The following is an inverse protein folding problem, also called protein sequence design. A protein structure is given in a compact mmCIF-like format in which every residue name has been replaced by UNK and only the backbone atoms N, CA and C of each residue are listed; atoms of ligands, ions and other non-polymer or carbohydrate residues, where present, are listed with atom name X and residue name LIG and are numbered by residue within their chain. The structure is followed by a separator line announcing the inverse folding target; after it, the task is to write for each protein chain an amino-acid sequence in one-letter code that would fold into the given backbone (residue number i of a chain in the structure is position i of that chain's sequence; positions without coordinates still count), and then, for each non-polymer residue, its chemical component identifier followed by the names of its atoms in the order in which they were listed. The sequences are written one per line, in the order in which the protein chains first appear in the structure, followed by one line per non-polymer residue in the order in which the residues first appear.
data_IF_298835099695
#
_entry.id   IF_298835099695
#
_cell.length_a   1.000
_cell.length_b   1.000
_cell.length_c   1.000
_cell.angle_alpha   90.00
_cell.angle_beta   90.00
_cell.angle_gamma   90.00
#
_symmetry.space_group_name_H-M   'P 1'
#
loop_
_entity.id
_entity.type
_entity.pdbx_description
1 polymer ?
#
# COMPACT_ATOMS: atom_id res chain seq x y z
N UNK A 1 -8.90 54.94 -9.22
CA UNK A 1 -7.79 53.82 -9.48
C UNK A 1 -8.59 52.94 -8.33
N UNK A 2 -9.16 51.91 -9.50
CA UNK A 2 -9.65 50.52 -8.66
C UNK A 2 -8.09 49.48 -8.47
N UNK A 3 -8.18 49.58 -7.41
CA UNK A 3 -7.11 48.38 -6.94
C UNK A 3 -7.92 47.30 -7.01
N UNK A 4 -6.99 46.16 -7.97
CA UNK A 4 -7.46 44.94 -7.99
C UNK A 4 -7.22 43.66 -7.00
N UNK A 5 -8.15 43.90 -6.23
CA UNK A 5 -8.11 42.79 -5.65
C UNK A 5 -7.44 41.33 -6.19
N UNK A 6 -6.20 40.76 -5.96
CA UNK A 6 -6.10 39.27 -6.95
C UNK A 6 -6.79 38.45 -5.42
N UNK A 7 -7.35 37.62 -6.30
CA UNK A 7 -7.68 36.55 -5.44
C UNK A 7 -6.43 35.88 -4.96
N UNK A 8 -6.00 35.46 -4.11
CA UNK A 8 -4.70 34.85 -3.94
C UNK A 8 -5.31 33.28 -3.82
N UNK A 9 -5.21 32.94 -5.05
CA UNK A 9 -5.02 31.44 -5.42
C UNK A 9 -4.48 30.42 -4.05
N UNK A 10 -5.08 29.87 -3.90
CA UNK A 10 -5.10 28.67 -2.65
C UNK A 10 -3.76 27.92 -3.16
N UNK A 11 -2.44 27.69 -3.08
CA UNK A 11 -1.50 27.16 -3.18
C UNK A 11 -1.52 25.55 -3.34
N UNK A 12 -1.13 25.07 -4.64
CA UNK A 12 -1.33 23.50 -4.19
C UNK A 12 -0.33 22.68 -3.65
N UNK A 13 -0.86 21.42 -3.51
CA UNK A 13 0.07 20.79 -2.73
C UNK A 13 1.52 20.55 -2.81
N UNK A 14 2.06 20.62 -4.09
CA UNK A 14 3.18 20.35 -4.41
C UNK A 14 4.01 21.72 -4.23
N UNK A 15 3.11 23.01 -4.29
CA UNK A 15 4.01 24.41 -4.22
C UNK A 15 3.71 24.24 -2.70
N UNK A 16 3.10 23.91 -1.45
CA UNK A 16 2.98 23.61 -0.09
C UNK A 16 4.37 22.93 0.33
N UNK A 17 4.71 22.34 -0.55
CA UNK A 17 5.57 21.30 -0.24
C UNK A 17 7.08 21.62 -0.57
N UNK A 18 7.40 22.11 -1.63
CA UNK A 18 8.23 22.96 -2.10
C UNK A 18 8.83 24.42 -1.29
N UNK A 19 7.78 25.30 -0.86
CA UNK A 19 8.09 26.02 0.68
C UNK A 19 8.48 25.45 1.54
N UNK A 20 7.89 24.63 2.18
CA UNK A 20 8.39 23.79 3.01
C UNK A 20 9.93 23.02 3.32
N UNK A 21 10.47 22.71 1.74
CA UNK A 21 10.85 21.86 2.02
C UNK A 21 12.33 22.85 2.20
N UNK A 22 12.66 24.15 1.85
CA UNK A 22 13.14 25.07 2.07
C UNK A 22 13.21 25.49 3.79
N UNK A 23 12.49 25.58 4.17
CA UNK A 23 12.00 25.66 5.92
C UNK A 23 12.76 24.98 6.49
N UNK A 24 12.63 23.31 6.05
CA UNK A 24 12.27 22.31 7.13
C UNK A 24 14.02 21.13 6.42
N UNK A 25 14.62 20.40 7.20
CA UNK A 25 16.01 19.49 6.75
C UNK A 25 15.25 18.34 6.31
N UNK A 26 14.04 18.26 5.87
CA UNK A 26 13.39 16.91 6.10
C UNK A 26 12.54 16.78 4.69
N UNK A 27 12.68 16.14 4.43
CA UNK A 27 12.20 15.83 2.62
C UNK A 27 10.55 15.28 3.31
N UNK A 28 10.00 16.36 2.11
CA UNK A 28 8.26 16.07 2.34
C UNK A 28 7.59 16.12 1.31
N UNK A 29 6.62 15.91 0.95
CA UNK A 29 5.44 15.32 -0.22
C UNK A 29 4.40 15.83 -0.42
N UNK A 30 3.92 15.58 -1.35
CA UNK A 30 2.57 16.39 -1.93
C UNK A 30 1.35 14.73 -1.89
N UNK A 31 0.31 14.92 -1.86
CA UNK A 31 -0.54 13.82 -2.46
C UNK A 31 -0.59 13.25 -3.60
N UNK A 32 -0.17 14.44 -4.84
CA UNK A 32 0.48 14.07 -6.38
C UNK A 32 0.82 13.38 -6.61
N UNK A 33 2.78 13.83 -5.45
CA UNK A 33 3.88 12.75 -5.94
C UNK A 33 3.60 11.24 -5.31
N UNK A 34 2.96 11.23 -4.12
CA UNK A 34 2.70 9.94 -3.85
C UNK A 34 2.08 9.14 -4.48
N UNK A 35 0.92 9.95 -4.84
CA UNK A 35 -0.14 8.87 -5.76
C UNK A 35 0.78 8.65 -7.43
N UNK A 36 1.77 9.28 -7.92
CA UNK A 36 2.32 8.96 -8.96
C UNK A 36 3.41 8.14 -8.54
N UNK A 37 4.48 8.17 -7.65
CA UNK A 37 5.60 6.96 -7.01
C UNK A 37 4.60 5.63 -6.81
N UNK A 38 3.34 5.35 -5.82
CA UNK A 38 2.73 4.28 -6.08
C UNK A 38 1.86 3.72 -6.27
N UNK A 39 1.64 4.57 -7.70
CA UNK A 39 0.39 3.90 -8.82
C UNK A 39 -0.95 4.01 -7.92
N UNK A 40 -1.02 4.55 -6.84
CA UNK A 40 -2.27 4.87 -6.75
C UNK A 40 -3.24 6.17 -6.66
N UNK A 41 -4.76 6.44 -6.31
CA UNK A 41 -5.72 7.05 -6.40
C UNK A 41 -5.42 8.26 -5.11
N UNK A 42 -5.52 9.63 -5.09
CA UNK A 42 -5.80 10.00 -3.69
C UNK A 42 -6.25 9.47 -2.91
N UNK A 43 -7.86 8.75 -3.68
CA UNK A 43 -8.80 8.17 -2.84
C UNK A 43 -8.30 7.52 -2.05
N UNK A 44 -7.63 6.44 -2.08
CA UNK A 44 -6.49 5.50 -1.92
C UNK A 44 -6.37 6.07 -0.31
N UNK A 45 -5.12 6.72 -0.97
CA UNK A 45 -4.70 7.66 -0.09
C UNK A 45 -5.09 8.22 1.52
N UNK A 46 -6.69 8.92 0.99
CA UNK A 46 -7.43 9.38 1.78
C UNK A 46 -7.96 8.62 2.79
N UNK A 47 -8.74 7.63 2.44
CA UNK A 47 -9.47 6.33 2.68
C UNK A 47 -7.90 5.33 4.00
N UNK A 48 -6.94 5.39 3.68
CA UNK A 48 -6.12 5.07 4.72
C UNK A 48 -5.72 6.08 5.62
N UNK A 49 -5.71 7.81 5.84
CA UNK A 49 -6.04 8.47 6.38
C UNK A 49 -7.19 8.39 7.12
N UNK A 50 -8.48 8.31 6.67
CA UNK A 50 -9.73 7.93 7.06
C UNK A 50 -9.78 6.94 8.27
N UNK A 51 -8.91 5.96 7.77
CA UNK A 51 -9.03 4.27 8.37
C UNK A 51 -7.96 4.37 9.81
N UNK A 52 -7.23 5.74 9.97
CA UNK A 52 -5.54 5.81 10.72
C UNK A 52 -4.66 5.31 10.60
N UNK A 53 -4.51 5.23 9.28
CA UNK A 53 -3.11 4.64 8.93
C UNK A 53 -1.94 5.69 8.76
N UNK A 54 -2.60 6.72 8.52
CA UNK A 54 -1.63 7.86 8.15
C UNK A 54 -1.99 9.04 8.50
N UNK A 55 -1.26 9.61 8.89
CA UNK A 55 -1.45 11.15 9.84
C UNK A 55 -0.95 12.57 8.98
N UNK A 56 -1.22 12.55 7.96
CA UNK A 56 -0.43 14.08 7.62
C UNK A 56 -0.70 14.83 8.24
N UNK A 57 0.35 15.69 8.04
CA UNK A 57 -0.12 17.49 8.21
C UNK A 57 -0.72 18.30 7.59
N UNK A 58 -1.76 19.32 7.96
CA UNK A 58 -2.08 20.37 7.25
C UNK A 58 -1.03 21.46 6.74
N UNK A 59 -1.53 22.19 5.92
CA UNK A 59 -0.66 23.16 5.96
C UNK A 59 -1.65 24.47 4.67
N UNK A 60 -2.29 25.02 5.14
CA UNK A 60 -3.11 26.05 5.14
C UNK A 60 -4.02 25.51 3.94
N UNK A 61 -4.60 24.11 4.97
CA UNK A 61 -5.73 22.90 4.12
C UNK A 61 -4.95 21.56 3.15
N UNK A 62 -3.76 22.00 2.86
CA UNK A 62 -3.12 21.08 2.04
C UNK A 62 -2.51 20.16 2.83
N UNK A 63 -2.74 18.47 2.50
CA UNK A 63 -2.33 17.72 3.06
C UNK A 63 -0.69 17.65 2.69
N UNK A 64 0.17 17.42 3.72
CA UNK A 64 1.58 17.53 3.09
C UNK A 64 2.23 15.63 4.20
N UNK A 65 3.09 15.25 3.83
CA UNK A 65 3.53 13.99 4.15
C UNK A 65 5.01 13.60 4.38
N UNK A 66 5.36 13.53 5.28
CA UNK A 66 6.98 13.41 5.81
C UNK A 66 7.55 11.97 5.19
N UNK A 67 8.91 12.03 5.42
CA UNK A 67 9.42 10.50 4.93
C UNK A 67 8.59 9.39 5.27
N UNK A 68 8.80 9.41 7.11
CA UNK A 68 8.09 8.51 7.77
C UNK A 68 6.44 8.26 7.12
N UNK A 69 5.76 9.01 6.90
CA UNK A 69 4.43 9.04 6.38
C UNK A 69 4.69 8.34 4.46
N UNK A 70 5.33 8.54 4.00
CA UNK A 70 5.69 7.72 2.62
C UNK A 70 6.17 6.23 2.89
N UNK A 71 7.33 6.65 4.08
CA UNK A 71 7.50 4.59 4.32
C UNK A 71 6.58 3.63 5.13
N UNK A 72 5.82 4.16 5.85
CA UNK A 72 4.34 4.00 6.13
C UNK A 72 3.14 3.57 4.98
N UNK A 73 3.67 4.32 3.73
CA UNK A 73 2.54 4.12 2.81
C UNK A 73 3.01 2.97 2.13
N UNK A 74 4.12 2.70 1.72
CA UNK A 74 4.93 1.78 1.20
C UNK A 74 5.00 0.53 1.77
N UNK A 75 4.26 0.24 3.14
CA UNK A 75 3.89 -0.77 4.05
C UNK A 75 2.92 -1.20 3.81
N UNK A 76 2.16 -0.05 4.31
CA UNK A 76 0.85 -0.65 3.84
C UNK A 76 0.87 -1.24 2.67
N UNK A 77 0.89 -0.76 1.82
CA UNK A 77 0.62 -0.97 0.20
C UNK A 77 0.85 -2.49 0.61
N UNK A 78 2.61 -2.58 0.72
CA UNK A 78 2.95 -4.12 0.36
C UNK A 78 2.14 -5.53 1.57
N UNK A 79 1.87 -5.02 2.73
CA UNK A 79 0.74 -5.83 3.36
C UNK A 79 -0.68 -6.02 2.62
N UNK A 80 -1.03 -4.93 2.07
CA UNK A 80 -2.11 -5.46 1.29
C UNK A 80 -2.02 -6.23 0.12
N UNK A 81 -1.40 -6.01 -0.49
CA UNK A 81 -0.48 -6.74 -1.71
C UNK A 81 -0.34 -8.30 -0.85
N UNK A 82 -0.12 -8.82 0.03
CA UNK A 82 -0.27 -9.94 0.76
C UNK A 82 -1.66 -10.79 1.10
N UNK A 83 -2.13 -9.83 0.97
CA UNK A 83 -3.89 -10.01 1.52
C UNK A 83 -4.25 -9.56 3.08
N UNK A 84 -2.99 -8.87 3.64
CA UNK A 84 -3.30 -8.31 4.97
C UNK A 84 -4.73 -7.56 5.66
N UNK A 85 -5.32 -7.56 6.08
CA UNK A 85 -6.77 -6.72 6.32
C UNK A 85 -6.25 -5.51 7.28
N UNK A 86 -7.08 -4.56 7.25
CA UNK A 86 -6.76 -3.13 7.71
C UNK A 86 -6.16 -3.35 8.90
N UNK A 87 -7.25 -4.20 9.65
CA UNK A 87 -6.66 -4.12 11.24
C UNK A 87 -5.45 -4.47 11.31
N UNK A 88 -5.15 -5.91 10.89
CA UNK A 88 -3.51 -6.55 10.66
C UNK A 88 -2.41 -5.19 10.24
N UNK A 89 -2.95 -4.66 9.31
CA UNK A 89 -1.92 -3.88 8.80
C UNK A 89 -2.14 -2.61 9.99
N UNK A 90 -2.97 -2.17 10.77
CA UNK A 90 -2.67 -1.18 11.98
C UNK A 90 -1.92 -1.73 13.11
N UNK A 91 -2.22 -2.91 13.27
CA UNK A 91 -1.66 -4.11 14.50
C UNK A 91 0.23 -3.88 14.40
N UNK A 92 0.64 -4.10 12.78
CA UNK A 92 1.88 -4.29 12.66
C UNK A 92 2.57 -2.59 12.34
N UNK A 93 1.79 -1.61 12.10
CA UNK A 93 2.49 -0.28 11.78
C UNK A 93 2.45 0.23 13.42
N UNK A 94 1.63 -0.35 14.38
CA UNK A 94 1.78 0.24 15.83
C UNK A 94 2.68 -1.04 16.94
N UNK A 95 3.40 -1.95 15.99
CA UNK A 95 4.21 -2.54 16.62
C UNK A 95 5.88 -1.77 16.15
N UNK A 96 5.69 -0.93 15.51
CA UNK A 96 7.49 -0.35 15.46
C UNK A 96 7.70 0.50 16.28
N UNK A 97 6.64 1.29 17.09
CA UNK A 97 6.92 2.19 18.38
C UNK A 97 6.94 3.41 17.78
N UNK A 98 7.64 4.63 18.48
CA UNK A 98 7.49 5.98 18.47
C UNK A 98 8.92 6.64 17.77
N UNK A 99 9.94 5.39 18.26
CA UNK A 99 11.62 5.43 17.85
C UNK A 99 12.07 4.13 17.64
N UNK A 100 11.32 3.41 16.86
CA UNK A 100 11.61 2.48 15.96
C UNK A 100 11.99 1.57 17.31
N UNK A 101 12.06 1.11 18.66
CA UNK A 101 11.83 0.21 19.36
C UNK A 101 11.41 -0.98 19.46
N UNK A 102 10.63 -1.23 18.33
CA UNK A 102 9.50 -2.32 17.98
C UNK A 102 10.21 -2.79 16.59
N UNK A 103 11.15 -2.65 16.04
CA UNK A 103 11.65 -3.07 14.70
C UNK A 103 11.76 -4.60 14.73
N UNK A 104 12.53 -5.16 15.93
CA UNK A 104 12.73 -6.73 16.09
C UNK A 104 11.16 -7.57 15.99
N UNK A 105 10.50 -6.83 16.89
CA UNK A 105 9.08 -7.39 16.96
C UNK A 105 8.30 -7.50 15.44
N UNK A 106 8.27 -6.14 15.00
CA UNK A 106 7.89 -6.14 13.45
C UNK A 106 8.34 -7.26 12.71
N UNK A 107 9.52 -7.62 12.65
CA UNK A 107 10.08 -8.09 11.29
C UNK A 107 9.85 -9.53 11.82
N UNK A 108 9.42 -9.88 13.15
CA UNK A 108 9.06 -11.43 13.40
C UNK A 108 7.92 -11.39 12.94
N UNK A 109 6.89 -10.50 13.51
CA UNK A 109 5.69 -10.33 12.66
C UNK A 109 5.16 -11.07 11.44
N UNK A 110 6.21 -9.82 10.68
CA UNK A 110 6.08 -10.18 8.93
C UNK A 110 6.70 -11.30 8.66
N UNK A 111 7.66 -11.98 9.19
CA UNK A 111 8.05 -13.29 9.00
C UNK A 111 7.58 -14.37 9.34
N UNK A 112 6.17 -14.54 10.60
CA UNK A 112 5.27 -15.56 10.75
C UNK A 112 4.34 -15.47 10.00
N UNK A 113 4.15 -13.89 9.05
CA UNK A 113 3.07 -14.08 8.32
C UNK A 113 2.98 -14.26 7.00
N UNK A 114 4.15 -14.10 6.98
CA UNK A 114 4.47 -14.86 5.14
C UNK A 114 5.06 -15.80 5.12
N UNK A 115 5.76 -16.84 6.23
CA UNK A 115 5.46 -18.20 6.19
C UNK A 115 4.11 -18.95 6.41
N UNK A 116 3.83 -18.36 6.95
CA UNK A 116 2.31 -18.91 7.09
C UNK A 116 1.32 -18.97 5.48
N UNK A 117 1.20 -17.63 5.06
CA UNK A 117 0.73 -17.18 3.63
C UNK A 117 2.08 -17.99 2.19
N UNK A 118 2.91 -18.24 2.49
CA UNK A 118 3.58 -19.00 1.80
C UNK A 118 3.04 -20.49 1.49
N UNK A 119 3.02 -21.26 2.75
CA UNK A 119 2.79 -22.28 3.30
C UNK A 119 1.30 -22.80 2.78
N UNK A 120 0.70 -21.58 3.06
CA UNK A 120 -1.37 -21.48 2.05
C UNK A 120 -1.38 -22.05 0.95
N UNK A 121 -0.47 -21.09 0.51
CA UNK A 121 -0.18 -20.68 -1.09
C UNK A 121 0.21 -22.17 -2.10
N UNK A 122 1.36 -22.63 -1.25
CA UNK A 122 1.85 -23.84 -2.01
C UNK A 122 0.89 -24.91 -1.43
N UNK A 123 0.32 -25.32 -0.65
CA UNK A 123 -0.87 -26.26 -0.47
C UNK A 123 -1.84 -26.01 -1.29
N UNK A 124 -2.06 -24.44 -1.90
CA UNK A 124 -3.27 -24.53 -3.12
C UNK A 124 -2.84 -24.66 -4.67
N UNK A 125 -1.53 -24.36 -4.44
CA UNK A 125 -0.92 -25.14 -5.63
C UNK A 125 -0.72 -26.46 -5.75
N UNK A 126 -0.36 -27.48 -4.76
CA UNK A 126 -0.72 -28.19 -4.73
C UNK A 126 -1.46 -29.16 -5.39
N UNK A 127 -2.61 -28.33 -4.69
CA UNK A 127 -4.25 -29.24 -5.38
C UNK A 127 -5.11 -28.87 -6.10
N UNK A 128 -4.16 -27.90 -7.13
CA UNK A 128 -4.62 -27.10 -8.45
C UNK A 128 -3.63 -28.03 -9.00
N UNK A 129 -2.58 -28.41 -9.30
CA UNK A 129 -1.87 -29.46 -9.93
C UNK A 129 -2.16 -30.39 -10.14
N UNK A 130 -3.00 -31.18 -8.82
CA UNK A 130 -3.05 -32.05 -8.77
C UNK A 130 -4.59 -32.69 -9.91
N UNK A 131 -5.48 -31.68 -9.17
CA UNK A 131 -6.95 -31.22 -10.70
C UNK A 131 -6.36 -31.52 -11.47
N UNK A 132 -5.69 -30.21 -12.04
CA UNK A 132 -5.15 -30.09 -13.68
C UNK A 132 -4.78 -31.56 -14.09
N UNK A 133 -3.64 -32.71 -13.43
CA UNK A 133 -3.05 -33.94 -13.76
C UNK A 133 -4.44 -34.77 -13.99
N UNK A 134 -5.59 -34.78 -13.23
CA UNK A 134 -6.93 -35.56 -13.14
C UNK A 134 -7.17 -35.07 -14.78
N UNK A 135 -7.73 -33.94 -14.36
CA UNK A 135 -8.48 -33.06 -15.39
C UNK A 135 -8.32 -33.46 -16.87
N UNK A 136 -6.34 -33.44 -17.30
CA UNK A 136 -5.62 -33.97 -18.45
C UNK A 136 -6.31 -35.70 -18.87
N UNK A 137 -5.87 -36.41 -18.01
CA UNK A 137 -6.35 -37.93 -18.14
C UNK A 137 -7.85 -37.82 -18.74
N UNK A 138 -8.65 -37.22 -17.98
CA UNK A 138 -10.21 -37.31 -18.39
C UNK A 138 -10.24 -36.96 -20.01
N UNK A 139 -9.78 -35.72 -20.00
CA UNK A 139 -9.59 -34.87 -21.41
C UNK A 139 -8.98 -36.17 -22.46
N UNK A 140 -7.95 -36.43 -22.06
CA UNK A 140 -7.06 -37.54 -22.99
C UNK A 140 -7.60 -38.82 -23.97
N UNK A 141 -8.81 -39.65 -22.62
CA UNK A 141 -9.51 -40.42 -22.85
C UNK A 141 -10.87 -40.23 -23.40
N UNK A 142 -11.33 -39.31 -23.38
CA UNK A 142 -12.63 -39.05 -23.91
C UNK A 142 -11.94 -38.47 -25.29
N UNK A 143 -11.27 -38.21 -25.50
CA UNK A 143 -10.73 -37.45 -27.15
C UNK A 143 -10.22 -38.69 -27.81
N UNK A 144 -9.48 -40.05 -27.33
CA UNK A 144 -9.35 -40.79 -27.92
C UNK A 144 -10.50 -41.73 -28.31
N UNK A 145 -11.53 -41.67 -27.50
CA UNK A 145 -13.08 -42.28 -27.58
C UNK A 145 -13.74 -41.92 -28.75
N UNK A 146 -13.70 -40.58 -29.09
CA UNK A 146 -13.93 -39.74 -30.38
C UNK A 146 -13.01 -40.12 -31.38
N UNK A 147 -12.19 -40.33 -31.14
CA UNK A 147 -11.09 -40.56 -32.82
C UNK A 147 -11.45 -42.56 -33.17
N UNK A 148 -11.51 -43.00 -32.56
CA UNK A 148 -12.70 -44.15 -32.40
C UNK A 148 -13.53 -44.91 -33.06
N UNK A 149 -14.82 -43.53 -33.09
CA UNK A 149 -15.77 -43.95 -33.50
C UNK A 149 -15.79 -43.49 -34.89
#
# INVERSE_FOLDING_TARGET
MAARSATARKPTADEVVADHRRDDAGELFGITELCREFDISPRAIRFYEDKGLLAPRRVNGTRVYTRRDRARLSLILRAKAIGSSLAEIKHYLDLYGTHGEGRTVQLRYVLDKTSKAIAELEQKRAHIDASLAELRIINATVRRSLEHK
#
